data_IF_289151362921
#
_entry.id   IF_289151362921
#
_cell.length_a   1.000
_cell.length_b   1.000
_cell.length_c   1.000
_cell.angle_alpha   90.00
_cell.angle_beta   90.00
_cell.angle_gamma   90.00
#
_symmetry.space_group_name_H-M   'P 1'
#
loop_
_entity.id
_entity.type
_entity.pdbx_description
1 polymer ?
#
# COMPACT_ATOMS: atom_id res chain seq x y z
N UNK A 1 20.42 17.23 -7.75
CA UNK A 1 19.49 18.25 -6.84
C UNK A 1 18.18 18.65 -7.28
N UNK A 2 17.40 18.62 -6.71
CA UNK A 2 15.97 18.63 -7.42
C UNK A 2 15.80 19.77 -6.42
N UNK A 3 15.41 20.82 -7.00
CA UNK A 3 14.97 22.08 -6.20
C UNK A 3 13.87 22.24 -7.16
N UNK A 4 13.14 21.91 -8.12
CA UNK A 4 12.29 22.50 -8.84
C UNK A 4 11.29 22.43 -8.10
N UNK A 5 9.81 23.58 -7.41
CA UNK A 5 8.78 23.13 -6.98
C UNK A 5 7.74 22.70 -7.82
N UNK A 6 7.72 22.78 -8.87
CA UNK A 6 6.60 21.82 -10.17
C UNK A 6 7.20 20.39 -9.65
N UNK A 7 8.70 19.94 -9.64
CA UNK A 7 8.94 18.56 -9.73
C UNK A 7 8.12 17.99 -8.13
N UNK A 8 8.45 18.73 -6.53
CA UNK A 8 7.96 18.51 -5.87
C UNK A 8 6.35 18.11 -5.57
N UNK A 9 6.08 19.01 -6.41
CA UNK A 9 4.43 19.25 -6.39
C UNK A 9 3.71 18.10 -7.25
N UNK A 10 4.41 17.75 -8.09
CA UNK A 10 4.00 16.31 -8.64
C UNK A 10 4.43 15.06 -8.05
N UNK A 11 5.08 15.29 -7.60
CA UNK A 11 5.92 13.99 -6.37
C UNK A 11 4.44 13.95 -5.26
N UNK A 12 4.35 14.96 -4.35
CA UNK A 12 2.95 14.77 -3.55
C UNK A 12 1.69 14.47 -4.18
N UNK A 13 1.63 14.84 -5.32
CA UNK A 13 0.05 14.37 -5.53
C UNK A 13 0.37 12.98 -6.13
N UNK A 14 1.53 12.26 -6.83
CA UNK A 14 1.58 11.21 -7.26
C UNK A 14 1.24 10.12 -5.98
N UNK A 15 2.27 10.75 -4.61
CA UNK A 15 2.12 9.53 -3.80
C UNK A 15 0.87 10.02 -2.70
N UNK A 16 0.25 11.00 -2.94
CA UNK A 16 -1.07 10.75 -2.32
C UNK A 16 -2.22 10.03 -3.03
N UNK A 17 -1.64 10.23 -4.71
CA UNK A 17 -3.00 9.24 -5.52
C UNK A 17 -2.74 7.71 -4.84
N UNK A 18 -1.48 7.46 -4.99
CA UNK A 18 -1.41 6.16 -4.75
C UNK A 18 -1.13 5.87 -3.37
N UNK A 19 -1.49 6.71 -2.12
CA UNK A 19 -1.92 6.37 -0.96
C UNK A 19 -3.44 5.97 -0.99
N UNK A 20 -4.22 6.71 -1.78
CA UNK A 20 -5.40 6.32 -1.82
C UNK A 20 -5.75 4.89 -2.64
N UNK A 21 -5.22 4.73 -3.57
CA UNK A 21 -5.53 3.87 -4.72
C UNK A 21 -5.16 2.64 -3.36
N UNK A 22 -3.95 2.03 -2.51
CA UNK A 22 -3.77 1.49 -1.34
C UNK A 22 -5.35 1.24 -0.70
N UNK A 23 -5.81 2.00 -0.22
CA UNK A 23 -6.78 2.47 0.03
C UNK A 23 -7.72 1.57 -0.18
N UNK A 24 -7.93 2.25 -1.56
CA UNK A 24 -9.12 1.35 -2.49
C UNK A 24 -9.34 0.10 -2.82
N UNK A 25 -7.88 -0.64 -3.03
CA UNK A 25 -7.07 -1.72 -2.76
C UNK A 25 -7.78 -2.61 -1.54
N UNK A 26 -7.43 -2.40 -0.71
CA UNK A 26 -7.87 -2.69 1.05
C UNK A 26 -9.33 -3.11 0.88
N UNK A 27 -10.15 -1.70 0.76
CA UNK A 27 -11.39 -2.12 0.71
C UNK A 27 -12.59 -3.06 -0.02
N UNK A 28 -11.50 -2.74 -1.47
CA UNK A 28 -12.09 -3.94 -2.68
C UNK A 28 -11.98 -5.49 -2.33
N UNK A 29 -10.68 -5.61 -1.75
CA UNK A 29 -10.22 -7.13 -0.94
C UNK A 29 -10.66 -7.43 0.51
N UNK A 30 -11.49 -6.62 1.34
CA UNK A 30 -12.07 -6.95 2.47
C UNK A 30 -12.20 -8.42 2.87
N UNK A 31 -13.25 -8.79 1.48
CA UNK A 31 -13.44 -10.27 1.88
C UNK A 31 -12.36 -11.17 1.54
N UNK A 32 -10.88 -10.86 0.68
CA UNK A 32 -10.41 -11.98 0.83
C UNK A 32 -9.14 -11.89 1.85
N UNK A 33 -8.84 -10.73 2.14
CA UNK A 33 -7.18 -10.13 3.19
C UNK A 33 -7.71 -9.36 4.15
N UNK A 34 -7.35 -8.96 5.40
CA UNK A 34 -7.49 -8.22 5.77
C UNK A 34 -6.09 -7.16 5.72
N UNK A 35 -6.33 -5.80 5.50
CA UNK A 35 -5.08 -5.19 5.42
C UNK A 35 -5.78 -3.38 6.38
N UNK A 36 -4.48 -2.66 7.09
CA UNK A 36 -4.75 -1.84 7.90
C UNK A 36 -3.87 -0.85 7.52
N UNK A 37 -4.59 0.19 6.71
CA UNK A 37 -3.72 1.72 6.57
C UNK A 37 -3.65 2.41 7.30
N UNK A 38 -2.74 3.18 7.91
CA UNK A 38 -1.75 4.55 8.43
C UNK A 38 -1.32 5.61 8.04
N UNK A 39 -1.96 6.96 7.79
CA UNK A 39 -0.85 7.55 6.95
C UNK A 39 -1.25 8.73 7.73
N UNK A 40 0.17 9.03 8.54
CA UNK A 40 0.24 10.34 8.93
C UNK A 40 1.02 11.46 7.72
N UNK A 41 0.46 12.58 7.56
CA UNK A 41 1.01 13.50 6.69
C UNK A 41 1.68 14.39 7.78
N UNK A 42 1.76 14.36 8.87
CA UNK A 42 2.36 15.13 9.48
C UNK A 42 4.00 14.67 9.70
N UNK A 43 3.69 13.07 9.86
CA UNK A 43 4.89 12.49 10.40
C UNK A 43 5.93 11.99 9.07
N UNK A 44 4.75 12.46 7.73
CA UNK A 44 5.23 11.94 6.04
C UNK A 44 5.34 10.36 6.32
N UNK A 45 4.67 9.52 6.45
CA UNK A 45 4.86 7.93 7.19
C UNK A 45 3.23 7.46 6.56
N UNK A 46 3.81 6.47 6.09
CA UNK A 46 2.71 5.19 5.86
C UNK A 46 2.92 4.03 6.68
N UNK A 47 2.03 3.60 7.08
CA UNK A 47 2.16 1.56 7.47
C UNK A 47 0.83 0.98 7.01
N UNK A 48 1.48 -0.13 6.41
CA UNK A 48 0.53 -1.01 5.25
C UNK A 48 0.91 -1.78 5.92
N UNK A 49 -0.16 -3.14 7.38
CA UNK A 49 -0.10 -4.11 7.83
C UNK A 49 -1.16 -4.97 7.18
N UNK A 50 -1.10 -6.09 6.85
CA UNK A 50 -1.56 -7.44 6.52
C UNK A 50 -1.88 -8.03 7.29
N UNK A 51 -2.51 -8.42 7.88
CA UNK A 51 -3.14 -9.66 8.50
C UNK A 51 -3.75 -10.82 8.30
N UNK A 52 -3.18 -11.98 8.95
CA UNK A 52 -3.95 -13.71 8.87
C UNK A 52 -4.39 -13.63 10.09
N UNK A 53 -5.86 -13.95 10.17
CA UNK A 53 -6.82 -14.40 11.00
C UNK A 53 -6.30 -13.54 12.07
N UNK A 54 -5.68 -13.37 13.25
CA UNK A 54 -6.19 -12.44 14.16
C UNK A 54 -4.48 -12.08 14.29
N UNK A 55 -2.93 -12.04 13.46
CA UNK A 55 -1.78 -12.08 13.95
C UNK A 55 -1.41 -11.33 12.52
N UNK A 56 -0.15 -10.67 12.39
CA UNK A 56 0.28 -9.72 11.57
C UNK A 56 1.17 -10.47 10.72
N UNK A 57 0.73 -11.19 9.96
CA UNK A 57 1.36 -11.41 8.75
C UNK A 57 2.90 -11.12 8.14
N UNK A 58 2.43 -9.66 7.22
CA UNK A 58 3.78 -8.80 7.08
C UNK A 58 3.06 -7.17 7.11
N UNK A 59 4.20 -6.43 7.40
CA UNK A 59 4.41 -4.93 7.53
C UNK A 59 4.99 -4.06 6.86
N UNK A 60 4.51 -2.99 6.07
CA UNK A 60 5.29 -2.53 5.50
C UNK A 60 5.32 -1.00 6.07
N UNK A 61 6.64 -0.55 6.32
CA UNK A 61 6.67 0.98 6.76
C UNK A 61 7.46 1.71 6.26
N UNK A 62 6.72 3.20 5.15
CA UNK A 62 7.33 3.54 4.39
C UNK A 62 7.40 5.29 5.17
N UNK A 63 8.54 6.19 4.98
CA UNK A 63 9.00 7.51 4.84
C UNK A 63 8.76 8.26 3.59
N UNK A 64 7.51 9.00 3.97
CA UNK A 64 7.19 9.30 2.62
C UNK A 64 7.54 11.08 2.68
N UNK A 65 8.67 10.89 1.92
CA UNK A 65 9.45 12.15 1.48
C UNK A 65 8.72 12.52 0.25
N UNK A 66 8.62 13.86 -0.28
CA UNK A 66 8.36 14.26 -1.41
C UNK A 66 9.51 13.89 -2.28
N UNK A 67 9.70 13.00 -2.80
CA UNK A 67 10.58 12.50 -3.55
C UNK A 67 10.23 11.54 -4.73
N UNK A 68 11.20 10.98 -5.55
CA UNK A 68 10.70 9.51 -6.57
C UNK A 68 11.12 8.65 -5.61
N UNK A 69 12.49 8.43 -4.65
CA UNK A 69 12.48 7.38 -4.27
C UNK A 69 11.00 6.70 -3.11
N UNK A 70 10.29 7.89 -2.44
CA UNK A 70 9.19 7.89 -1.73
C UNK A 70 7.97 6.97 -2.73
N UNK A 71 7.71 7.76 -3.90
CA UNK A 71 7.04 7.51 -4.85
C UNK A 71 7.24 5.97 -5.30
N UNK A 72 8.66 4.87 -5.51
CA UNK A 72 9.03 4.14 -6.21
C UNK A 72 8.64 2.84 -4.55
N UNK A 73 9.31 3.15 -3.29
CA UNK A 73 8.78 2.48 -2.65
C UNK A 73 7.26 2.58 -2.24
N UNK A 74 6.68 3.39 -2.42
CA UNK A 74 4.89 3.25 -2.16
C UNK A 74 3.99 2.57 -3.73
N UNK A 75 4.72 2.77 -4.70
CA UNK A 75 4.22 1.89 -5.77
C UNK A 75 4.80 0.48 -5.50
N UNK A 76 5.94 0.26 -4.75
CA UNK A 76 6.50 -1.41 -4.78
C UNK A 76 5.57 -2.01 -3.50
N UNK A 77 4.86 -1.06 -2.69
CA UNK A 77 3.91 -1.87 -1.50
C UNK A 77 2.87 -1.89 -2.32
N UNK A 78 2.13 -1.07 -3.29
CA UNK A 78 1.09 -1.47 -3.85
C UNK A 78 1.18 -2.32 -4.86
N UNK A 79 2.07 -2.86 -5.58
CA UNK A 79 2.58 -4.12 -6.70
C UNK A 79 2.57 -5.60 -5.69
N UNK A 80 2.61 -5.25 -4.25
CA UNK A 80 3.18 -6.69 -3.31
C UNK A 80 1.72 -6.60 -3.08
N UNK A 81 0.64 -5.82 -2.70
CA UNK A 81 -0.40 -6.08 -2.24
C UNK A 81 -1.60 -6.35 -3.15
N UNK A 82 -1.09 -6.07 -4.62
CA UNK A 82 -2.44 -6.75 -5.50
C UNK A 82 -1.82 -8.46 -5.49
N UNK A 83 -0.17 -8.57 -5.77
CA UNK A 83 0.08 -10.26 -6.03
C UNK A 83 -0.20 -10.95 -4.53
N UNK A 84 -0.33 -10.62 -3.08
CA UNK A 84 -1.01 -11.06 -1.95
C UNK A 84 -2.38 -11.68 -2.15
N UNK A 85 -2.95 -11.01 -2.38
CA UNK A 85 -4.59 -10.16 -2.99
C UNK A 85 -5.10 -11.44 -3.71
N UNK A 86 -4.50 -11.32 -5.19
CA UNK A 86 -4.02 -12.45 -6.28
C UNK A 86 -4.41 -13.86 -5.55
N UNK A 87 -2.74 -14.03 -4.99
CA UNK A 87 -2.63 -14.93 -4.00
C UNK A 87 -3.46 -15.66 -3.46
N UNK A 88 -4.02 -14.98 -2.70
CA UNK A 88 -5.08 -15.51 -1.36
C UNK A 88 -6.47 -15.67 -2.07
N UNK A 89 -6.56 -14.88 -3.10
CA UNK A 89 -8.13 -15.47 -4.21
C UNK A 89 -7.70 -17.26 -4.73
N UNK A 90 -6.93 -17.27 -5.11
CA UNK A 90 -6.39 -18.53 -5.63
C UNK A 90 -6.20 -19.53 -4.39
N UNK A 91 -6.03 -19.35 -3.05
CA UNK A 91 -5.77 -20.17 -2.02
C UNK A 91 -7.56 -20.66 -1.56
N UNK A 92 -8.55 -19.44 -1.83
CA UNK A 92 -9.82 -19.52 -1.27
C UNK A 92 -10.39 -20.62 -2.48
N UNK A 93 -10.38 -19.92 -3.37
CA UNK A 93 -10.99 -20.85 -4.64
C UNK A 93 -10.30 -22.33 -4.07
N UNK A 94 -9.38 -22.74 -4.03
CA UNK A 94 -9.37 -24.07 -3.78
C UNK A 94 -9.69 -24.65 -2.46
N UNK A 95 -9.38 -23.64 -1.58
CA UNK A 95 -10.54 -24.29 -0.52
C UNK A 95 -12.20 -24.13 -0.52
N UNK A 96 -12.62 -23.77 -1.23
CA UNK A 96 -13.92 -23.72 -0.87
C UNK A 96 -14.53 -24.96 -2.70
N UNK A 97 -13.24 -25.41 -3.30
CA UNK A 97 -13.56 -26.87 -3.70
C UNK A 97 -13.31 -27.73 -3.61
N UNK A 98 -12.70 -28.10 -2.11
CA UNK A 98 -12.35 -29.30 -1.45
C UNK A 98 -13.68 -29.73 -0.35
#
# INVERSE_FOLDING_TARGET
MMNNPVTKAAFERAILSTINNLYALAIESADVISVRIEYSSSMKMLNVVIFSHNTTEHAHNIILLDDEQALMDLLLVEDKLIERIAQRRDELEEEGDA
#
